data_IF_001177443916
#
_entry.id   IF_001177443916
#
_cell.length_a   1.000
_cell.length_b   1.000
_cell.length_c   1.000
_cell.angle_alpha   90.00
_cell.angle_beta   90.00
_cell.angle_gamma   90.00
#
_symmetry.space_group_name_H-M   'P 1'
#
loop_
_entity.id
_entity.type
_entity.pdbx_description
1 polymer ?
#
# COMPACT_ATOMS: atom_id res chain seq x y z
N UNK A 1 4.99 2.99 9.59
CA UNK A 1 3.81 3.70 9.38
C UNK A 1 3.44 4.29 10.77
N UNK A 2 3.27 5.26 10.99
CA UNK A 2 3.19 5.97 12.37
C UNK A 2 1.89 5.42 12.85
N UNK A 3 0.94 5.12 14.12
CA UNK A 3 0.16 5.35 14.64
C UNK A 3 -1.00 6.40 13.66
N UNK A 4 -2.18 5.76 12.69
CA UNK A 4 -2.84 6.59 12.19
C UNK A 4 -2.70 7.87 11.08
N UNK A 5 -1.59 7.26 10.29
CA UNK A 5 -0.59 7.29 9.00
C UNK A 5 -1.17 5.92 8.04
N UNK A 6 -1.70 6.66 7.02
CA UNK A 6 -2.44 6.45 5.96
C UNK A 6 -1.53 6.20 4.66
N UNK A 7 -1.52 5.35 3.60
CA UNK A 7 -1.02 5.24 2.20
C UNK A 7 -2.51 5.05 1.24
N UNK A 8 -2.49 6.16 0.44
CA UNK A 8 -3.67 6.40 0.02
C UNK A 8 -4.04 5.18 -0.99
N UNK A 9 -5.33 5.14 -1.91
CA UNK A 9 -5.37 3.55 -2.66
C UNK A 9 -4.80 4.34 -3.75
N UNK A 10 -3.96 3.47 -4.16
CA UNK A 10 -2.86 3.28 -5.56
C UNK A 10 -2.95 1.95 -6.17
N UNK A 11 -2.40 1.53 -7.24
CA UNK A 11 -2.25 0.39 -8.30
C UNK A 11 -1.00 0.60 -8.61
N UNK A 12 -0.76 -0.86 -8.79
CA UNK A 12 0.43 -1.25 -9.78
C UNK A 12 0.12 -1.87 -11.26
N UNK A 13 0.77 -1.03 -12.13
CA UNK A 13 0.58 -2.24 -13.47
C UNK A 13 1.65 -3.52 -13.99
N UNK A 14 2.60 -2.95 -13.11
CA UNK A 14 3.76 -4.05 -13.59
C UNK A 14 4.38 -4.83 -12.04
N UNK A 15 4.64 -3.56 -10.91
CA UNK A 15 5.23 -4.55 -9.79
C UNK A 15 3.90 -5.79 -9.01
N UNK A 16 4.17 -6.60 -8.61
CA UNK A 16 3.41 -7.50 -7.84
C UNK A 16 4.24 -7.96 -6.67
N UNK A 17 3.68 -7.48 -5.20
CA UNK A 17 4.41 -7.27 -4.16
C UNK A 17 3.97 -7.98 -2.83
N UNK A 18 4.64 -8.63 -2.03
CA UNK A 18 3.85 -8.81 -0.54
C UNK A 18 4.17 -8.15 0.52
N UNK A 19 3.20 -7.12 0.99
CA UNK A 19 3.41 -6.40 1.60
C UNK A 19 2.97 -6.63 3.50
N UNK A 20 3.58 -6.66 4.18
CA UNK A 20 4.26 -7.41 5.52
C UNK A 20 4.24 -6.88 6.71
N UNK A 21 3.30 -6.78 7.83
CA UNK A 21 3.34 -6.78 8.87
C UNK A 21 4.70 -7.31 9.51
N UNK A 22 5.90 -6.61 9.82
CA UNK A 22 7.22 -7.09 10.33
C UNK A 22 7.13 -6.72 11.92
N UNK A 23 6.17 -6.31 12.16
CA UNK A 23 6.06 -5.90 13.59
C UNK A 23 5.30 -4.97 13.81
N UNK A 24 5.82 -4.74 15.38
CA UNK A 24 4.28 -3.43 15.76
C UNK A 24 3.37 -3.84 16.28
N UNK A 25 2.04 -2.51 16.04
CA UNK A 25 1.12 -2.51 15.63
C UNK A 25 0.10 -3.75 14.65
N UNK A 26 -1.43 -3.17 14.25
CA UNK A 26 -1.91 -4.16 13.42
C UNK A 26 -1.88 -3.12 11.84
N UNK A 27 -1.48 -4.07 10.96
CA UNK A 27 -1.99 -3.37 9.84
C UNK A 27 -2.94 -3.54 8.98
N UNK A 28 -3.49 -2.63 8.91
CA UNK A 28 -5.17 -2.65 7.42
C UNK A 28 -4.59 -2.56 6.18
N UNK A 29 -5.19 -3.14 5.62
CA UNK A 29 -5.20 -3.11 4.44
C UNK A 29 -6.68 -2.96 3.37
N UNK A 30 -7.13 -2.45 2.48
CA UNK A 30 -8.38 -2.25 1.65
C UNK A 30 -7.88 -2.36 0.87
N UNK A 31 -9.02 -3.10 -0.07
CA UNK A 31 -8.92 -3.55 -1.54
C UNK A 31 -9.92 -2.88 -2.40
N UNK A 32 -9.64 -2.55 -3.68
CA UNK A 32 -11.10 -2.27 -4.86
C UNK A 32 -10.35 -2.90 -6.06
N UNK A 33 -11.26 -2.89 -6.91
CA UNK A 33 -10.92 -2.94 -8.30
C UNK A 33 -11.59 -2.13 -9.60
N UNK A 34 -10.79 -1.02 -10.49
CA UNK A 34 -11.35 -0.42 -11.01
C UNK A 34 -11.68 -0.91 -12.43
N UNK A 35 -12.48 -0.75 -13.25
CA UNK A 35 -13.08 -1.09 -15.02
C UNK A 35 -12.33 0.49 -15.48
N UNK A 36 -12.37 -0.21 -16.89
CA UNK A 36 -11.74 0.91 -17.80
C UNK A 36 -11.76 2.11 -18.37
N UNK A 37 -13.29 2.13 -17.39
CA UNK A 37 -14.26 3.02 -17.71
C UNK A 37 -14.06 3.97 -16.44
N UNK A 38 -12.78 3.84 -15.28
CA UNK A 38 -12.55 4.47 -14.14
C UNK A 38 -14.35 4.49 -13.08
N UNK A 39 -14.39 3.14 -13.08
CA UNK A 39 -16.00 2.87 -12.33
C UNK A 39 -15.96 1.86 -11.29
N UNK A 40 -15.79 1.49 -10.07
CA UNK A 40 -15.48 0.67 -8.98
C UNK A 40 -15.81 -0.27 -9.38
N UNK A 41 -15.53 -1.97 -9.16
CA UNK A 41 -16.02 -3.07 -9.25
C UNK A 41 -16.51 -3.24 -7.88
N UNK A 42 -18.13 -3.78 -7.77
CA UNK A 42 -18.74 -4.62 -6.49
C UNK A 42 -18.07 -5.98 -6.30
N UNK A 43 -17.57 -6.74 -7.31
CA UNK A 43 -17.20 -8.07 -7.31
C UNK A 43 -16.41 -7.96 -5.88
N UNK A 44 -16.18 -9.46 -5.25
CA UNK A 44 -15.34 -9.64 -4.36
C UNK A 44 -13.37 -9.87 -4.67
N UNK A 45 -12.57 -9.49 -3.96
CA UNK A 45 -11.10 -9.67 -4.28
C UNK A 45 -10.76 -10.54 -3.61
N UNK A 46 -9.73 -11.58 -4.09
CA UNK A 46 -9.37 -12.86 -3.47
C UNK A 46 -7.92 -11.69 -3.89
N UNK A 47 -7.15 -12.35 -2.65
CA UNK A 47 -5.84 -12.43 -2.20
C UNK A 47 -5.63 -12.95 -1.54
N UNK A 48 -3.98 -13.26 -1.64
CA UNK A 48 -3.44 -14.40 -0.70
C UNK A 48 -2.89 -14.07 0.35
N UNK A 49 -3.18 -14.00 1.58
CA UNK A 49 -2.49 -14.26 3.25
C UNK A 49 -1.41 -15.29 3.25
N UNK A 50 -0.47 -15.00 3.55
CA UNK A 50 0.79 -16.54 3.73
C UNK A 50 0.31 -17.46 3.15
N UNK A 51 -0.28 -17.36 1.78
CA UNK A 51 -0.30 -18.37 0.93
C UNK A 51 -1.77 -18.77 1.23
N UNK A 52 -2.62 -18.77 1.39
CA UNK A 52 -4.02 -18.90 1.58
C UNK A 52 -4.56 -18.13 0.73
N UNK A 53 -5.76 -18.14 0.41
CA UNK A 53 -7.05 -17.59 -0.29
C UNK A 53 -7.92 -16.81 0.58
N UNK A 54 -8.01 -15.83 0.57
CA UNK A 54 -9.35 -15.53 1.38
C UNK A 54 -9.96 -14.19 0.22
N UNK A 55 -11.23 -14.26 0.47
CA UNK A 55 -11.94 -13.19 -0.60
C UNK A 55 -12.52 -12.08 0.59
N UNK A 56 -12.84 -10.86 -0.18
CA UNK A 56 -12.79 -9.92 1.02
C UNK A 56 -14.36 -9.03 -0.25
N UNK A 57 -15.30 -8.62 0.53
CA UNK A 57 -15.78 -7.04 -0.18
C UNK A 57 -14.91 -5.89 -0.36
N UNK A 58 -14.95 -5.15 -1.50
CA UNK A 58 -14.48 -3.52 -1.98
C UNK A 58 -14.25 -2.70 -0.51
N UNK A 59 -13.23 -2.18 -0.29
CA UNK A 59 -13.30 -1.84 1.10
C UNK A 59 -13.38 -2.46 2.22
N UNK A 60 -13.24 -3.96 2.64
CA UNK A 60 -13.33 -5.00 3.57
C UNK A 60 -11.95 -4.97 3.74
N UNK A 61 -11.45 -4.07 4.96
CA UNK A 61 -10.52 -3.69 5.64
C UNK A 61 -9.86 -5.51 6.19
N UNK A 62 -8.84 -5.89 5.32
CA UNK A 62 -8.09 -6.92 5.73
C UNK A 62 -7.22 -6.75 6.61
N UNK A 63 -6.79 -7.30 8.32
CA UNK A 63 -5.83 -6.75 9.04
C UNK A 63 -4.97 -7.96 9.08
N UNK A 64 -3.90 -7.62 9.24
CA UNK A 64 -2.52 -8.50 9.17
C UNK A 64 -1.95 -7.49 10.72
N UNK A 65 -1.82 -9.38 11.07
CA UNK A 65 -1.20 -9.05 12.23
C UNK A 65 0.34 -9.66 12.58
N UNK A 66 1.52 -9.39 12.89
CA UNK A 66 2.51 -8.94 13.10
C UNK A 66 3.29 -10.66 12.31
N UNK A 67 3.80 -10.56 11.97
CA UNK A 67 4.41 -11.78 10.75
C UNK A 67 3.29 -12.40 10.18
N UNK A 68 2.29 -11.50 9.43
CA UNK A 68 1.78 -11.99 8.59
C UNK A 68 1.98 -11.13 7.52
N UNK A 69 1.70 -11.39 6.10
CA UNK A 69 1.83 -10.66 5.06
C UNK A 69 0.48 -10.98 3.57
N UNK A 70 0.33 -10.04 2.77
CA UNK A 70 -0.56 -10.12 1.70
C UNK A 70 0.10 -10.36 0.51
N UNK A 71 -0.11 -10.65 -0.43
CA UNK A 71 -0.30 -11.52 -1.69
C UNK A 71 -0.76 -9.80 -2.44
N UNK A 72 -0.22 -8.65 -3.09
CA UNK A 72 -1.32 -7.87 -4.04
C UNK A 72 -0.95 -8.18 -5.21
N UNK A 73 -2.04 -8.56 -6.17
CA UNK A 73 -1.54 -8.53 -7.49
C UNK A 73 -1.65 -7.24 -8.21
N UNK A 74 -1.36 -7.06 -9.39
CA UNK A 74 -1.42 -5.63 -10.50
C UNK A 74 -2.88 -5.56 -11.13
N UNK A 75 -2.92 -4.09 -10.66
CA UNK A 75 -3.99 -3.71 -10.78
C UNK A 75 -5.23 -3.47 -9.33
N UNK A 76 -4.92 -4.04 -8.87
CA UNK A 76 -5.46 -3.91 -7.93
C UNK A 76 -5.43 -3.14 -7.08
N UNK A 77 -6.21 -2.13 -7.14
CA UNK A 77 -5.93 -0.67 -5.37
C UNK A 77 -6.02 -1.70 -4.61
N UNK A 78 -5.17 -0.48 -3.82
CA UNK A 78 -5.03 -0.85 -2.07
C UNK A 78 -4.52 0.59 -1.94
N UNK A 79 -5.11 0.42 -0.10
CA UNK A 79 -4.55 1.73 0.36
C UNK A 79 -4.50 0.67 2.07
N UNK A 80 -3.45 1.27 2.65
CA UNK A 80 -3.11 0.95 3.90
C UNK A 80 -2.50 1.72 5.15
N UNK A 81 -3.13 1.52 6.36
CA UNK A 81 -2.91 2.55 7.70
C UNK A 81 -2.39 1.26 8.53
N UNK A 82 -1.70 1.79 9.90
CA UNK A 82 -1.94 1.43 10.95
C UNK A 82 -2.96 1.16 11.46
N UNK A 83 -3.93 0.29 12.30
CA UNK A 83 -4.92 0.62 12.95
C UNK A 83 -4.89 0.99 14.35
N UNK A 84 -5.59 2.49 14.22
CA UNK A 84 -5.94 2.97 15.51
C UNK A 84 -5.78 2.42 17.06
N UNK A 85 -5.14 2.67 17.60
CA UNK A 85 -5.12 2.10 18.84
C UNK A 85 -4.00 0.92 18.99
N UNK A 86 -3.90 0.43 17.93
CA UNK A 86 -2.95 -0.89 18.09
C UNK A 86 -1.17 -0.16 17.95
N UNK A 87 -0.64 0.97 17.57
CA UNK A 87 0.48 1.59 17.88
C UNK A 87 1.39 1.45 16.70
N UNK A 88 1.97 1.90 16.19
CA UNK A 88 3.23 1.88 15.04
C UNK A 88 3.34 0.55 14.65
N UNK A 89 3.11 0.35 13.24
CA UNK A 89 3.39 -0.68 12.55
C UNK A 89 4.80 -0.17 11.63
N UNK A 90 5.99 -1.72 11.38
CA UNK A 90 7.20 -1.49 10.82
C UNK A 90 6.73 -2.57 9.43
N UNK A 91 6.32 -1.79 8.73
CA UNK A 91 5.76 -2.49 7.03
C UNK A 91 6.92 -2.91 6.59
N UNK A 92 7.14 -4.13 6.18
CA UNK A 92 8.17 -4.33 4.93
C UNK A 92 7.63 -4.78 3.98
N UNK A 93 8.18 -4.72 2.22
CA UNK A 93 7.60 -5.12 0.85
C UNK A 93 8.23 -5.85 0.60
N UNK A 94 7.89 -7.16 -0.29
CA UNK A 94 9.37 -8.06 -0.66
C UNK A 94 8.42 -7.88 -2.30
N UNK A 95 8.79 -7.96 -3.37
CA UNK A 95 8.09 -7.18 -4.68
C UNK A 95 9.15 -7.62 -6.05
N UNK A 96 8.39 -7.34 -6.81
CA UNK A 96 9.37 -6.83 -8.65
C UNK A 96 10.01 -5.66 -7.73
N UNK A 97 10.70 -5.43 -9.17
CA UNK A 97 11.20 -4.26 -9.86
C UNK A 97 10.25 -3.46 -9.16
N UNK A 98 10.90 -1.96 -7.98
CA UNK A 98 9.99 -1.09 -8.10
C UNK A 98 10.39 0.31 -9.27
N UNK A 99 9.36 0.69 -9.64
CA UNK A 99 9.41 2.11 -10.60
C UNK A 99 8.43 2.95 -9.78
N UNK A 100 8.99 3.78 -8.74
CA UNK A 100 7.75 4.79 -8.10
C UNK A 100 7.77 5.78 -8.99
N UNK A 101 8.24 5.73 -10.37
CA UNK A 101 8.39 6.99 -11.24
C UNK A 101 7.27 6.80 -12.13
N UNK A 102 6.89 6.02 -12.36
CA UNK A 102 6.21 5.15 -13.53
C UNK A 102 4.97 4.14 -13.36
N UNK A 103 5.36 3.38 -12.28
CA UNK A 103 4.48 2.70 -12.27
C UNK A 103 2.79 2.57 -10.78
N UNK A 104 3.47 3.83 -9.89
CA UNK A 104 2.07 3.81 -9.03
C UNK A 104 0.58 4.79 -9.68
N UNK A 105 -0.28 4.04 -9.84
CA UNK A 105 -1.68 4.84 -9.76
C UNK A 105 -2.84 5.17 -8.76
N UNK A 106 -2.31 6.12 -8.90
CA UNK A 106 -3.57 6.71 -7.32
C UNK A 106 -4.79 7.11 -8.09
N UNK A 107 -5.07 6.55 -7.09
CA UNK A 107 -6.95 6.37 -7.40
C UNK A 107 -7.42 8.36 -7.27
N UNK A 108 -6.94 9.04 -6.57
CA UNK A 108 -7.06 10.44 -6.39
C UNK A 108 -5.94 11.09 -6.82
N UNK A 109 -5.97 12.43 -6.97
CA UNK A 109 -5.03 13.06 -7.75
C UNK A 109 -3.95 13.76 -6.69
N UNK A 110 -3.18 12.68 -6.21
CA UNK A 110 -2.38 13.19 -5.27
C UNK A 110 -0.56 12.98 -5.98
N UNK A 111 0.44 13.43 -5.48
CA UNK A 111 1.83 13.32 -6.08
C UNK A 111 2.26 11.60 -5.48
N UNK A 112 3.06 11.17 -6.17
CA UNK A 112 4.08 10.21 -5.40
C UNK A 112 4.98 10.59 -4.59
N UNK A 113 5.33 12.17 -4.84
CA UNK A 113 6.80 12.82 -4.61
C UNK A 113 6.37 14.21 -4.19
N UNK A 114 6.84 14.52 -2.41
CA UNK A 114 6.63 16.44 -2.55
C UNK A 114 7.67 17.26 -3.12
N UNK A 115 7.02 18.27 -3.21
CA UNK A 115 8.29 19.48 -3.17
C UNK A 115 8.81 19.73 -2.25
N UNK A 116 10.34 20.01 -2.33
CA UNK A 116 10.96 20.19 -0.44
C UNK A 116 11.41 22.23 -0.76
N UNK A 117 11.36 22.48 0.25
CA UNK A 117 11.97 23.68 0.42
C UNK A 117 12.73 23.57 1.38
N UNK A 118 14.14 24.20 0.55
CA UNK A 118 15.50 24.03 1.12
C UNK A 118 16.11 25.15 2.16
N UNK A 119 15.16 24.76 3.26
CA UNK A 119 15.29 25.90 4.18
C UNK A 119 16.76 25.39 5.59
N UNK A 120 17.44 24.50 4.93
CA UNK A 120 18.57 24.00 5.72
C UNK A 120 19.40 23.73 4.58
N UNK A 121 20.69 23.26 5.42
CA UNK A 121 21.45 22.15 4.50
C UNK A 121 20.85 20.30 4.79
N UNK A 122 20.80 19.89 3.94
CA UNK A 122 20.43 18.05 4.07
C UNK A 122 21.66 17.53 4.69
N UNK A 123 20.47 16.58 5.74
CA UNK A 123 21.77 15.98 6.81
C UNK A 123 21.87 14.52 5.78
N UNK A 124 21.15 13.97 5.14
CA UNK A 124 20.78 12.97 3.91
C UNK A 124 20.09 13.07 2.82
N UNK A 125 20.78 12.31 1.81
CA UNK A 125 20.16 12.66 0.62
C UNK A 125 18.88 11.65 0.78
N UNK A 126 17.88 12.14 -0.29
CA UNK A 126 16.75 10.86 -0.25
C UNK A 126 17.42 10.49 -1.55
N UNK A 127 16.46 9.52 -1.92
CA UNK A 127 16.74 8.18 -2.82
C UNK A 127 16.15 8.95 -3.97
N UNK A 128 15.49 10.03 -4.43
CA UNK A 128 14.94 10.36 -5.43
C UNK A 128 15.47 11.85 -6.24
N UNK A 129 16.93 12.35 -5.31
CA UNK A 129 17.90 13.50 -5.51
C UNK A 129 19.12 13.00 -6.06
N UNK A 130 19.08 11.91 -6.46
CA UNK A 130 20.43 11.54 -6.61
C UNK A 130 20.43 11.35 -8.66
#
# INVERSE_FOLDING_TARGET
MQEGQEIPFHSHKIKLEDIINRGGGDLAIEFLEIDNNNKQLSKKITVLVDGEKIELDPHEPLILKKGQSVTVERNIFHRFYSVKGSGMVMAGEVSQVNDDNNDNYFLEQVGRFSQIQEDEPPLHPLWNEV
#
